data_IF_438359548409
#
_entry.id   IF_438359548409
#
_cell.length_a   1.000
_cell.length_b   1.000
_cell.length_c   1.000
_cell.angle_alpha   90.00
_cell.angle_beta   90.00
_cell.angle_gamma   90.00
#
_symmetry.space_group_name_H-M   'P 1'
#
loop_
_entity.id
_entity.type
_entity.pdbx_description
1 polymer ?
#
# COMPACT_ATOMS: atom_id res chain seq x y z
N UNK A 1 13.57 -18.52 -0.85
CA UNK A 1 13.60 -18.22 0.44
C UNK A 1 13.17 -16.40 1.19
N UNK A 2 12.46 -16.25 1.95
CA UNK A 2 12.34 -14.94 2.47
C UNK A 2 13.86 -14.86 3.69
N UNK A 3 15.09 -15.21 3.53
CA UNK A 3 15.97 -15.11 4.50
C UNK A 3 16.96 -14.29 4.42
N UNK A 4 16.79 -13.29 4.94
CA UNK A 4 18.05 -12.61 5.07
C UNK A 4 19.15 -13.40 5.52
N UNK A 5 20.37 -13.73 4.13
CA UNK A 5 21.41 -14.15 4.47
C UNK A 5 22.41 -13.24 4.85
N UNK A 6 23.13 -13.96 5.26
CA UNK A 6 24.71 -13.39 6.34
C UNK A 6 25.08 -12.13 5.55
N UNK A 7 25.60 -12.14 4.17
CA UNK A 7 26.15 -11.15 2.79
C UNK A 7 25.34 -10.19 2.94
N UNK A 8 24.01 -10.47 2.63
CA UNK A 8 22.89 -9.57 2.79
C UNK A 8 22.26 -8.65 3.76
N UNK A 9 22.63 -9.62 4.95
CA UNK A 9 22.39 -8.47 6.02
C UNK A 9 23.92 -7.30 6.09
N UNK A 10 24.79 -7.68 6.27
CA UNK A 10 26.45 -7.28 6.24
C UNK A 10 25.89 -6.24 5.44
N UNK A 11 25.67 -6.44 4.17
CA UNK A 11 25.29 -5.25 2.98
C UNK A 11 24.46 -4.52 3.32
N UNK A 12 23.32 -4.59 3.74
CA UNK A 12 22.22 -3.86 4.25
C UNK A 12 22.51 -3.17 5.42
N UNK A 13 23.87 -3.65 6.59
CA UNK A 13 23.97 -2.88 7.92
C UNK A 13 25.23 -1.65 7.22
N UNK A 14 25.95 -2.54 6.27
CA UNK A 14 26.80 -1.07 5.79
C UNK A 14 26.58 -0.35 5.00
N UNK A 15 25.23 -0.06 4.09
CA UNK A 15 24.48 0.71 3.55
C UNK A 15 23.51 1.96 4.47
N UNK A 16 23.17 1.35 5.52
CA UNK A 16 22.32 1.56 6.38
C UNK A 16 23.54 3.17 7.33
N UNK A 17 24.58 2.45 7.75
CA UNK A 17 25.38 3.56 8.39
C UNK A 17 26.53 4.37 7.75
N UNK A 18 26.21 4.03 6.03
CA UNK A 18 27.47 4.34 5.17
C UNK A 18 28.39 4.31 4.89
N UNK A 19 28.69 2.81 5.48
CA UNK A 19 30.21 2.52 5.11
C UNK A 19 30.40 2.42 3.71
N UNK A 20 31.20 2.18 3.00
CA UNK A 20 31.54 2.40 1.41
C UNK A 20 32.01 1.04 1.69
N UNK A 21 31.54 0.03 0.77
CA UNK A 21 31.83 -1.59 0.22
C UNK A 21 32.27 -0.91 -1.03
N UNK A 22 33.42 -1.94 -1.06
CA UNK A 22 33.84 -1.35 -2.62
C UNK A 22 33.76 -2.67 -3.12
N UNK A 23 33.73 -2.86 -4.88
CA UNK A 23 32.71 -3.44 -5.89
C UNK A 23 32.38 -5.15 -4.89
N UNK A 24 33.63 -5.71 -4.93
CA UNK A 24 33.50 -7.37 -4.75
C UNK A 24 34.29 -7.75 -3.15
N UNK A 25 34.72 -7.24 -2.60
CA UNK A 25 35.25 -7.65 -1.46
C UNK A 25 34.23 -7.27 0.24
N UNK A 26 34.05 -8.05 0.25
CA UNK A 26 33.97 -8.24 2.14
C UNK A 26 34.53 -8.39 3.03
N UNK A 27 35.74 -8.68 2.76
CA UNK A 27 37.20 -8.05 3.56
C UNK A 27 37.57 -6.62 4.26
N UNK A 28 37.33 -6.60 5.78
CA UNK A 28 37.63 -5.39 5.90
C UNK A 28 36.65 -4.31 6.18
N UNK A 29 35.32 -4.89 6.29
CA UNK A 29 34.05 -3.88 6.45
C UNK A 29 33.80 -4.00 8.00
N UNK A 30 33.96 -5.05 8.79
CA UNK A 30 33.98 -5.24 10.17
C UNK A 30 34.91 -3.85 10.84
N UNK A 31 36.33 -4.14 10.25
CA UNK A 31 37.36 -2.79 10.67
C UNK A 31 36.51 -1.45 10.51
N UNK A 32 36.26 -0.81 9.00
CA UNK A 32 35.71 0.34 8.86
C UNK A 32 34.05 0.33 9.42
N UNK A 33 33.19 -0.62 9.99
CA UNK A 33 32.25 -0.08 10.82
C UNK A 33 32.61 -0.11 12.02
N UNK A 34 33.86 -1.21 12.68
CA UNK A 34 34.48 -0.25 14.02
C UNK A 34 35.32 0.60 14.23
N UNK A 35 35.34 1.03 13.19
CA UNK A 35 36.13 2.32 12.80
C UNK A 35 35.04 3.64 13.31
N UNK A 36 34.03 3.77 12.38
CA UNK A 36 33.02 4.08 12.61
C UNK A 36 32.54 4.26 13.81
N UNK A 37 31.64 3.06 14.61
CA UNK A 37 31.22 3.28 16.10
C UNK A 37 32.57 3.98 16.60
N UNK A 38 33.90 3.81 17.03
CA UNK A 38 34.62 4.43 17.38
C UNK A 38 35.01 5.88 17.25
N UNK A 39 34.56 6.37 16.42
CA UNK A 39 34.57 7.57 15.89
C UNK A 39 33.02 8.63 16.13
N UNK A 40 32.15 7.51 16.68
CA UNK A 40 30.76 8.18 16.90
C UNK A 40 30.80 8.32 18.35
N UNK A 41 31.94 7.42 19.33
CA UNK A 41 31.91 7.40 20.60
C UNK A 41 32.95 7.92 21.02
N UNK A 42 33.70 9.17 19.91
CA UNK A 42 34.72 9.87 20.34
C UNK A 42 33.55 11.68 20.55
N UNK A 43 32.78 11.50 19.50
CA UNK A 43 31.69 12.63 19.53
C UNK A 43 30.76 12.60 20.72
N UNK A 44 30.59 11.32 21.15
CA UNK A 44 29.87 11.44 22.62
C UNK A 44 28.21 10.63 22.12
N UNK A 45 28.19 10.28 21.12
CA UNK A 45 26.69 9.90 20.22
C UNK A 45 27.30 7.93 20.06
N UNK A 46 25.80 7.43 19.79
CA UNK A 46 25.90 6.00 20.07
C UNK A 46 24.86 5.75 18.30
N UNK A 47 25.49 4.33 18.41
CA UNK A 47 24.37 4.03 17.26
C UNK A 47 23.51 2.76 17.27
N UNK A 48 22.52 2.85 17.07
CA UNK A 48 21.47 2.48 16.64
C UNK A 48 21.36 1.49 15.47
N UNK A 49 20.73 0.79 15.96
CA UNK A 49 20.74 -0.82 14.51
C UNK A 49 18.98 -1.14 14.92
N UNK A 50 18.40 -0.76 14.04
CA UNK A 50 16.92 -1.53 14.05
C UNK A 50 16.49 -2.71 13.29
N UNK A 51 16.23 -3.74 13.13
CA UNK A 51 16.02 -4.64 12.20
C UNK A 51 14.14 -5.11 12.80
N UNK A 52 13.71 -4.19 11.34
CA UNK A 52 12.52 -4.94 11.41
C UNK A 52 12.12 -6.15 10.77
N UNK A 53 10.47 -6.80 11.13
CA UNK A 53 10.88 -8.03 10.47
C UNK A 53 11.81 -9.40 10.80
N UNK A 54 12.49 -8.58 12.13
CA UNK A 54 13.86 -9.86 12.44
C UNK A 54 13.14 -11.01 12.32
N UNK A 55 12.36 -11.92 12.62
CA UNK A 55 11.87 -13.32 12.58
C UNK A 55 12.40 -13.46 10.59
N UNK A 56 12.47 -13.06 9.51
CA UNK A 56 13.13 -13.19 8.42
C UNK A 56 14.70 -13.67 8.60
N UNK A 57 15.42 -13.12 9.63
CA UNK A 57 16.93 -13.54 9.89
C UNK A 57 16.83 -15.36 10.25
N UNK A 58 18.27 -15.85 9.07
CA UNK A 58 18.89 -17.01 9.53
C UNK A 58 19.74 -16.71 10.76
N UNK A 59 20.31 -18.28 10.85
CA UNK A 59 21.12 -18.60 12.35
C UNK A 59 22.55 -17.83 11.39
N UNK A 60 22.64 -17.88 10.44
CA UNK A 60 24.40 -16.78 9.92
C UNK A 60 23.87 -15.63 9.91
N UNK A 61 22.77 -15.11 9.75
CA UNK A 61 22.49 -13.28 9.96
C UNK A 61 22.59 -13.38 11.39
N UNK A 62 22.27 -13.65 12.44
CA UNK A 62 22.19 -13.71 13.71
C UNK A 62 23.93 -14.00 14.63
N UNK A 63 24.41 -14.58 13.67
CA UNK A 63 25.92 -14.84 14.40
C UNK A 63 26.58 -13.48 13.25
N UNK A 64 26.35 -12.94 12.38
CA UNK A 64 26.65 -11.37 12.31
C UNK A 64 26.52 -10.60 13.17
N UNK A 65 25.05 -10.42 14.01
CA UNK A 65 24.99 -9.76 14.84
C UNK A 65 26.15 -9.58 16.55
N UNK A 66 25.78 -11.31 16.76
CA UNK A 66 26.24 -11.55 17.67
C UNK A 66 28.15 -11.23 17.93
N UNK A 67 28.53 -11.26 16.27
CA UNK A 67 30.15 -10.75 15.79
C UNK A 67 30.03 -9.20 15.94
N UNK A 68 29.10 -8.95 15.54
CA UNK A 68 28.61 -6.78 15.81
C UNK A 68 29.17 -6.20 17.23
N UNK A 69 28.28 -6.83 18.15
CA UNK A 69 28.14 -6.92 19.38
C UNK A 69 29.40 -7.35 20.10
N UNK A 70 30.39 -8.08 19.86
CA UNK A 70 31.64 -9.11 20.30
C UNK A 70 32.34 -8.05 20.53
N UNK A 71 32.49 -7.03 19.63
CA UNK A 71 33.42 -6.47 18.59
C UNK A 71 35.03 -5.63 19.89
N UNK A 72 35.80 -5.69 19.14
CA UNK A 72 37.01 -5.70 20.03
C UNK A 72 37.53 -4.78 21.26
N UNK A 73 36.26 -4.05 21.41
CA UNK A 73 36.77 -2.72 21.83
C UNK A 73 35.87 -2.49 23.60
N UNK A 74 36.40 -2.42 24.59
CA UNK A 74 36.04 -2.94 26.02
C UNK A 74 35.12 -1.87 26.55
N UNK A 75 35.35 -0.51 26.05
CA UNK A 75 34.84 0.48 26.21
C UNK A 75 33.47 0.91 25.38
N UNK A 76 32.75 0.29 26.41
CA UNK A 76 30.90 0.78 26.40
C UNK A 76 30.29 0.70 25.20
N UNK A 77 29.26 -0.88 24.76
CA UNK A 77 28.72 -0.51 23.30
C UNK A 77 28.05 0.62 23.18
N UNK A 78 29.31 1.17 21.99
CA UNK A 78 28.72 1.95 20.72
C UNK A 78 28.21 1.45 20.07
N UNK A 79 27.05 0.07 20.15
CA UNK A 79 26.08 -0.18 18.66
C UNK A 79 24.97 -0.76 19.74
N UNK A 80 24.05 -0.19 19.71
CA UNK A 80 22.66 -0.85 20.28
C UNK A 80 21.83 -1.51 19.27
N UNK A 81 21.45 -2.66 19.44
CA UNK A 81 20.51 -3.25 18.28
C UNK A 81 19.55 -3.68 18.97
N UNK A 82 18.26 -3.01 18.18
CA UNK A 82 16.90 -3.25 18.62
C UNK A 82 16.43 -4.28 17.41
N UNK A 83 15.53 -5.76 17.80
CA UNK A 83 15.45 -6.77 17.25
C UNK A 83 13.44 -6.28 16.84
N UNK A 84 13.03 -6.34 16.05
CA UNK A 84 11.38 -5.79 16.00
C UNK A 84 10.87 -6.80 14.78
N UNK A 85 9.76 -7.39 15.37
CA UNK A 85 9.36 -8.42 14.51
C UNK A 85 7.85 -9.23 15.07
N UNK A 86 7.57 -10.34 13.99
CA UNK A 86 6.84 -11.16 14.52
C UNK A 86 6.73 -12.32 15.82
N UNK A 87 5.44 -12.98 16.66
CA UNK A 87 5.81 -14.14 17.58
C UNK A 87 6.99 -14.96 17.50
N UNK A 88 7.09 -15.52 15.88
CA UNK A 88 8.03 -16.79 15.21
C UNK A 88 9.46 -15.83 15.52
N UNK A 89 9.60 -14.70 15.74
CA UNK A 89 10.81 -13.87 16.58
C UNK A 89 11.44 -14.65 17.91
N UNK A 90 10.47 -15.01 18.42
CA UNK A 90 10.78 -15.49 19.64
C UNK A 90 11.28 -17.31 19.38
N UNK A 91 10.48 -17.45 18.52
CA UNK A 91 10.83 -19.41 18.52
C UNK A 91 11.80 -19.18 17.81
N UNK A 92 12.69 -18.25 17.12
CA UNK A 92 13.80 -18.42 16.80
C UNK A 92 15.36 -18.19 17.91
N UNK A 93 14.90 -17.18 18.66
CA UNK A 93 15.67 -16.73 19.57
C UNK A 93 15.72 -17.76 21.15
N UNK A 94 14.91 -18.54 20.62
CA UNK A 94 14.36 -19.78 21.85
C UNK A 94 15.26 -21.03 21.21
N UNK A 95 15.73 -21.22 20.21
CA UNK A 95 16.24 -21.92 19.35
C UNK A 95 18.18 -22.46 20.49
N UNK A 96 18.32 -23.73 21.05
CA UNK A 96 19.35 -24.02 21.53
C UNK A 96 20.37 -23.16 21.14
N UNK A 97 20.83 -23.33 19.61
CA UNK A 97 22.15 -22.94 18.75
C UNK A 97 22.03 -21.11 18.69
N UNK A 98 21.21 -20.86 19.23
CA UNK A 98 21.30 -19.23 18.99
C UNK A 98 20.93 -18.44 20.84
N UNK A 99 21.44 -19.38 21.80
CA UNK A 99 21.62 -19.44 23.27
C UNK A 99 22.86 -18.31 23.78
N UNK A 100 23.79 -18.22 23.03
CA UNK A 100 24.64 -17.64 22.95
C UNK A 100 24.40 -15.84 22.87
N UNK A 101 23.99 -15.49 21.34
CA UNK A 101 23.30 -14.20 21.43
C UNK A 101 21.76 -13.99 22.23
N UNK A 102 21.22 -14.93 22.34
CA UNK A 102 20.09 -14.94 23.39
C UNK A 102 20.69 -13.94 24.55
N UNK A 103 21.69 -13.98 25.29
CA UNK A 103 22.36 -13.41 26.31
C UNK A 103 23.13 -11.81 26.14
N UNK A 104 22.64 -11.68 25.04
CA UNK A 104 22.80 -10.28 24.77
C UNK A 104 21.77 -9.44 24.82
N UNK A 105 20.90 -10.04 24.94
CA UNK A 105 19.53 -9.08 24.82
C UNK A 105 18.67 -9.23 26.11
N UNK A 106 19.34 -8.18 26.80
CA UNK A 106 19.33 -7.01 27.90
C UNK A 106 17.32 -6.99 28.47
N UNK A 107 16.62 -6.25 27.15
CA UNK A 107 15.47 -6.09 27.05
C UNK A 107 14.53 -7.18 26.13
N UNK A 108 13.50 -7.40 26.54
CA UNK A 108 12.42 -7.99 25.60
C UNK A 108 11.34 -7.98 26.29
N UNK A 109 10.51 -7.41 25.18
CA UNK A 109 8.84 -6.65 25.08
C UNK A 109 8.44 -7.23 24.22
N UNK A 110 6.87 -7.68 24.59
CA UNK A 110 5.95 -8.31 24.17
C UNK A 110 4.56 -7.17 23.82
N UNK A 111 4.44 -7.31 22.23
CA UNK A 111 3.63 -5.89 22.42
C UNK A 111 2.31 -6.88 22.45
N UNK A 112 1.02 -7.14 23.28
CA UNK A 112 -0.12 -7.45 22.84
C UNK A 112 -1.06 -6.42 22.19
N UNK A 113 -2.35 -7.22 21.73
CA UNK A 113 -3.17 -6.06 21.62
C UNK A 113 -3.45 -5.09 22.47
N UNK A 114 -4.07 -3.95 22.17
CA UNK A 114 -4.61 -2.99 23.43
C UNK A 114 -5.96 -3.49 24.22
N UNK A 115 -6.16 -3.34 25.15
CA UNK A 115 -6.56 -3.52 26.45
C UNK A 115 -8.22 -2.47 25.91
N UNK A 116 -9.24 -2.40 26.19
CA UNK A 116 -10.06 -1.59 26.21
C UNK A 116 -10.50 -0.21 26.42
N UNK A 117 -9.66 0.42 27.48
CA UNK A 117 -9.14 1.62 27.81
C UNK A 117 -8.28 2.12 26.87
N UNK A 118 -7.51 1.48 26.75
CA UNK A 118 -6.52 1.61 25.50
C UNK A 118 -6.78 2.04 24.46
N UNK A 119 -7.74 1.10 23.72
CA UNK A 119 -8.64 1.26 22.46
C UNK A 119 -9.02 2.11 22.42
N UNK A 120 -9.97 3.18 23.03
CA UNK A 120 -10.69 4.48 23.16
C UNK A 120 -9.33 5.58 23.53
N UNK A 121 -8.40 5.67 24.39
CA UNK A 121 -7.84 6.27 24.65
C UNK A 121 -6.78 6.47 22.62
N UNK A 122 -6.49 5.24 22.46
CA UNK A 122 -5.74 4.82 20.88
C UNK A 122 -6.58 5.44 19.60
N UNK A 123 -7.77 5.28 19.78
CA UNK A 123 -9.04 6.09 19.02
C UNK A 123 -8.75 7.14 18.51
N UNK A 124 -9.26 8.12 20.04
CA UNK A 124 -9.21 9.25 20.46
C UNK A 124 -7.83 9.98 20.14
N UNK A 125 -6.55 9.51 20.40
CA UNK A 125 -5.44 10.13 19.83
C UNK A 125 -5.08 10.21 18.45
N UNK A 126 -5.39 9.06 17.74
CA UNK A 126 -5.35 8.92 16.18
C UNK A 126 -6.71 10.17 15.34
N UNK A 127 -7.58 9.99 15.92
CA UNK A 127 -8.67 11.25 15.49
C UNK A 127 -7.81 12.44 15.83
N UNK A 128 -7.86 12.94 16.99
CA UNK A 128 -6.98 14.05 17.49
C UNK A 128 -5.84 14.78 16.51
N UNK A 129 -4.99 13.65 16.19
CA UNK A 129 -3.91 13.85 15.04
C UNK A 129 -4.30 14.19 13.76
N UNK A 130 -5.90 13.98 13.73
CA UNK A 130 -6.49 14.11 12.08
C UNK A 130 -7.19 15.32 12.30
N UNK A 131 -7.43 16.50 13.65
CA UNK A 131 -7.57 17.36 13.64
C UNK A 131 -9.21 17.72 13.94
N UNK A 132 -10.08 16.15 14.58
CA UNK A 132 -11.14 15.58 15.37
C UNK A 132 -11.40 16.90 16.72
N UNK A 133 -12.60 17.32 16.77
CA UNK A 133 -13.04 18.05 17.61
C UNK A 133 -13.98 17.57 18.22
N UNK A 134 -14.53 16.23 18.56
CA UNK A 134 -15.54 15.80 18.99
C UNK A 134 -16.66 15.84 17.85
N UNK A 135 -16.02 15.82 16.76
CA UNK A 135 -17.45 15.00 15.26
C UNK A 135 -17.00 14.17 14.52
N UNK A 136 -17.82 13.36 14.10
CA UNK A 136 -18.61 12.80 14.84
C UNK A 136 -18.25 12.15 16.18
N UNK A 137 -19.50 12.27 17.33
CA UNK A 137 -19.64 11.99 18.14
C UNK A 137 -19.57 10.30 18.85
N UNK A 138 -18.56 9.65 19.21
CA UNK A 138 -18.33 8.28 19.58
C UNK A 138 -19.23 7.92 20.79
N UNK A 139 -20.10 7.42 20.97
CA UNK A 139 -20.77 6.82 21.95
C UNK A 139 -19.45 5.91 22.77
N UNK A 140 -20.18 5.70 24.26
CA UNK A 140 -19.60 4.73 25.19
C UNK A 140 -19.28 3.15 24.74
N UNK A 141 -20.19 3.05 24.36
CA UNK A 141 -20.84 1.39 23.62
C UNK A 141 -20.20 1.54 22.44
N UNK A 142 -19.50 2.37 21.35
CA UNK A 142 -19.32 2.09 20.06
C UNK A 142 -17.95 1.84 20.22
N UNK A 143 -17.14 2.69 21.12
CA UNK A 143 -15.42 1.86 21.64
C UNK A 143 -15.22 0.42 22.33
N UNK A 144 -16.43 0.40 23.01
CA UNK A 144 -16.42 -1.12 23.33
C UNK A 144 -16.52 -1.99 22.29
N UNK A 145 -17.71 -2.03 21.36
CA UNK A 145 -18.04 -2.39 20.12
C UNK A 145 -16.88 -2.67 19.68
N UNK A 146 -16.19 -1.88 19.36
CA UNK A 146 -14.63 -1.21 18.74
C UNK A 146 -13.53 -2.72 18.87
N UNK A 147 -13.74 -2.55 20.49
CA UNK A 147 -12.99 -3.09 20.73
C UNK A 147 -13.02 -4.94 20.64
N UNK A 148 -14.29 -4.81 20.83
CA UNK A 148 -14.98 -6.46 20.65
C UNK A 148 -14.28 -7.16 19.22
N UNK A 149 -14.89 -6.22 18.27
CA UNK A 149 -14.90 -6.47 16.66
C UNK A 149 -13.52 -6.76 16.62
N UNK A 150 -12.46 -6.09 16.93
CA UNK A 150 -11.42 -5.69 16.45
C UNK A 150 -10.17 -6.73 17.31
N UNK A 151 -10.62 -7.17 18.30
CA UNK A 151 -9.67 -7.91 19.60
C UNK A 151 -8.87 -6.86 19.96
N UNK A 152 -8.64 -5.28 20.03
CA UNK A 152 -7.75 -4.34 20.52
C UNK A 152 -6.31 -4.11 19.45
N UNK A 153 -6.72 -5.35 18.57
CA UNK A 153 -5.50 -4.81 17.31
C UNK A 153 -5.52 -3.47 16.66
N UNK A 154 -4.71 -2.71 17.11
CA UNK A 154 -4.42 -1.28 16.58
C UNK A 154 -4.86 -1.91 14.64
N UNK A 155 -4.24 -2.44 13.46
CA UNK A 155 -4.47 -2.30 12.67
C UNK A 155 -5.87 -2.58 11.78
N UNK A 156 -6.64 -2.94 13.20
CA UNK A 156 -7.85 -4.01 12.84
C UNK A 156 -8.93 -2.76 12.94
N UNK A 157 -8.44 -1.86 13.78
CA UNK A 157 -9.14 -1.33 14.23
C UNK A 157 -9.22 0.11 13.34
N UNK A 158 -7.79 0.57 13.39
CA UNK A 158 -8.05 1.44 11.89
C UNK A 158 -8.58 0.99 10.57
N UNK A 159 -8.90 0.13 10.58
CA UNK A 159 -9.32 -0.29 9.47
C UNK A 159 -10.75 -0.37 9.17
N UNK A 160 -11.60 -0.90 10.40
CA UNK A 160 -12.94 -0.76 11.40
C UNK A 160 -13.51 0.93 11.41
N UNK A 161 -12.37 1.48 12.01
CA UNK A 161 -12.78 3.09 12.35
C UNK A 161 -12.89 4.06 11.14
N UNK A 162 -11.70 3.58 10.14
CA UNK A 162 -11.63 4.50 8.75
C UNK A 162 -13.17 3.95 8.00
N UNK A 163 -13.51 2.44 8.11
CA UNK A 163 -14.89 2.29 7.24
C UNK A 163 -15.93 2.97 7.80
N UNK A 164 -16.22 3.27 9.24
CA UNK A 164 -16.82 3.58 10.15
C UNK A 164 -17.12 4.97 10.21
N UNK A 165 -15.73 5.81 9.95
CA UNK A 165 -15.53 7.35 9.86
C UNK A 165 -16.18 7.51 8.31
N UNK A 166 -15.78 6.86 7.25
CA UNK A 166 -16.12 6.68 6.26
C UNK A 166 -17.57 6.44 6.24
N UNK A 167 -18.71 5.66 6.28
CA UNK A 167 -20.02 5.38 6.48
C UNK A 167 -20.64 6.75 7.23
N UNK A 168 -20.01 6.88 8.13
CA UNK A 168 -20.52 8.21 9.04
C UNK A 168 -20.38 9.23 8.79
N UNK A 169 -19.35 9.96 7.58
CA UNK A 169 -19.32 10.96 6.92
C UNK A 169 -20.40 10.68 6.04
N UNK A 170 -20.53 9.85 5.24
CA UNK A 170 -21.94 9.31 4.00
C UNK A 170 -22.68 9.59 4.40
N UNK A 171 -23.02 9.20 5.60
CA UNK A 171 -24.62 9.46 5.57
C UNK A 171 -25.03 10.46 7.11
N UNK A 172 -23.80 11.41 6.71
CA UNK A 172 -24.18 12.93 7.75
C UNK A 172 -24.51 12.43 9.33
N UNK A 173 -23.86 11.42 9.78
CA UNK A 173 -24.41 10.86 10.72
C UNK A 173 -23.40 11.84 12.24
N UNK A 174 -24.21 12.17 13.13
CA UNK A 174 -23.50 13.22 13.92
C UNK A 174 -22.85 12.51 14.74
N UNK A 175 -23.12 11.13 15.32
CA UNK A 175 -22.78 10.36 16.08
C UNK A 175 -22.80 8.77 15.73
N UNK A 176 -21.67 7.82 16.08
CA UNK A 176 -21.18 6.60 15.74
C UNK A 176 -21.73 5.53 16.79
N UNK A 177 -22.63 4.89 17.26
CA UNK A 177 -23.34 4.16 18.31
C UNK A 177 -22.68 2.79 17.80
N UNK A 178 -23.23 2.05 18.72
CA UNK A 178 -22.89 0.22 18.72
C UNK A 178 -23.27 -0.57 17.43
N UNK A 179 -24.17 0.25 16.74
CA UNK A 179 -25.16 -0.38 15.87
C UNK A 179 -24.98 -0.04 14.29
N UNK A 180 -23.71 1.20 13.93
CA UNK A 180 -23.21 1.46 13.13
C UNK A 180 -21.59 0.97 13.09
N UNK A 181 -21.31 0.67 14.37
CA UNK A 181 -19.88 -0.35 14.47
C UNK A 181 -20.38 -2.25 14.40
N UNK A 182 -21.25 -2.07 14.74
CA UNK A 182 -21.78 -3.85 14.41
C UNK A 182 -21.74 -4.11 12.62
N UNK A 183 -22.82 -3.04 11.94
CA UNK A 183 -23.09 -2.69 10.73
C UNK A 183 -21.52 -2.93 9.82
N UNK A 184 -20.25 -1.70 9.74
CA UNK A 184 -19.29 -1.85 9.49
C UNK A 184 -18.33 -2.84 9.47
N UNK A 185 -18.24 -3.35 10.81
CA UNK A 185 -18.01 -5.10 10.96
C UNK A 185 -18.18 -5.97 10.10
N UNK A 186 -19.49 -5.83 9.87
CA UNK A 186 -20.34 -7.22 8.97
C UNK A 186 -19.91 -6.69 7.59
N UNK A 187 -19.73 -5.91 6.85
CA UNK A 187 -19.72 -5.47 6.36
C UNK A 187 -18.25 -5.42 5.40
N UNK A 188 -17.22 -5.20 6.62
CA UNK A 188 -15.88 -5.70 6.58
C UNK A 188 -15.41 -7.39 6.47
N UNK A 189 -16.32 -7.60 7.44
CA UNK A 189 -16.29 -9.40 7.15
C UNK A 189 -16.52 -10.34 6.23
N UNK A 190 -17.16 -9.39 5.31
CA UNK A 190 -18.12 -10.46 4.09
C UNK A 190 -17.16 -9.73 3.09
N UNK A 191 -16.41 -8.97 3.40
CA UNK A 191 -14.98 -8.55 2.13
C UNK A 191 -14.17 -9.24 2.73
N UNK A 192 -13.63 -10.04 3.80
CA UNK A 192 -12.57 -10.78 4.20
C UNK A 192 -13.17 -12.23 3.63
N UNK A 193 -14.15 -13.12 4.21
CA UNK A 193 -14.99 -14.33 3.77
C UNK A 193 -14.83 -14.23 2.34
N UNK A 194 -15.39 -13.33 1.69
CA UNK A 194 -14.94 -13.27 0.06
C UNK A 194 -14.04 -13.77 -0.27
N UNK A 195 -12.98 -14.01 0.46
CA UNK A 195 -11.39 -14.23 0.38
C UNK A 195 -11.12 -15.86 0.48
N UNK A 196 -11.82 -16.36 1.94
CA UNK A 196 -11.28 -17.81 2.33
C UNK A 196 -12.34 -18.75 1.66
N UNK A 197 -11.68 -19.34 0.66
CA UNK A 197 -12.08 -20.59 0.41
C UNK A 197 -11.01 -21.53 1.65
N UNK A 198 -11.80 -22.66 2.21
CA UNK A 198 -10.90 -23.03 3.07
C UNK A 198 -9.64 -23.90 2.00
N UNK A 199 -8.85 -24.53 3.14
CA UNK A 199 -7.59 -25.31 1.81
C UNK A 199 -7.56 -27.04 2.44
N UNK A 200 -8.99 -27.66 1.69
CA UNK A 200 -8.86 -29.11 1.64
C UNK A 200 -8.89 -29.03 0.33
N UNK A 201 -7.44 -29.02 -0.32
CA UNK A 201 -6.96 -29.67 -1.33
C UNK A 201 -6.02 -30.54 -1.88
N UNK A 202 -6.49 -31.96 -2.78
CA UNK A 202 -5.26 -33.05 -2.43
C UNK A 202 -4.06 -32.67 -3.48
N UNK A 203 -3.47 -31.95 -3.71
CA UNK A 203 -2.38 -31.67 -4.48
C UNK A 203 -0.91 -31.64 -3.58
N UNK A 204 -1.11 -32.14 -2.40
CA UNK A 204 0.28 -32.76 -1.54
C UNK A 204 1.18 -33.42 -2.34
N UNK A 205 1.01 -33.95 -3.09
CA UNK A 205 1.78 -34.81 -3.95
C UNK A 205 2.49 -34.99 -5.52
N UNK A 206 3.14 -34.03 -5.62
CA UNK A 206 4.15 -33.54 -7.31
C UNK A 206 5.13 -33.06 -6.52
N UNK A 207 6.05 -33.94 -6.58
CA UNK A 207 7.61 -33.66 -6.28
C UNK A 207 7.82 -32.89 -7.72
N UNK A 208 7.89 -32.10 -7.94
CA UNK A 208 8.68 -31.31 -9.08
C UNK A 208 10.32 -31.01 -9.03
N UNK A 209 11.30 -32.41 -9.14
CA UNK A 209 12.52 -31.70 -9.05
C UNK A 209 13.10 -30.34 -10.36
N UNK A 210 13.03 -29.48 -9.89
CA UNK A 210 13.83 -28.24 -11.00
C UNK A 210 15.37 -28.19 -10.67
N UNK A 211 16.06 -28.90 -11.91
CA UNK A 211 17.50 -28.75 -12.23
C UNK A 211 17.74 -27.06 -12.23
N UNK A 212 18.85 -27.15 -11.60
CA UNK A 212 20.00 -25.90 -11.81
C UNK A 212 20.22 -25.92 -12.99
N UNK A 213 19.75 -24.05 -13.23
CA UNK A 213 20.29 -23.36 -14.34
C UNK A 213 20.55 -22.51 -14.30
N UNK A 214 22.19 -21.80 -14.55
CA UNK A 214 22.72 -20.79 -14.41
C UNK A 214 22.00 -19.69 -14.30
N UNK A 215 22.37 -18.61 -13.36
CA UNK A 215 21.92 -17.19 -13.75
C UNK A 215 23.27 -16.86 -15.06
N UNK A 216 22.91 -16.93 -15.89
CA UNK A 216 23.05 -15.40 -16.98
C UNK A 216 22.28 -14.20 -17.11
N UNK A 217 23.05 -13.20 -17.16
CA UNK A 217 22.41 -11.65 -17.08
C UNK A 217 21.70 -11.32 -17.66
N UNK A 218 20.87 -10.10 -16.87
CA UNK A 218 20.09 -9.19 -18.04
C UNK A 218 18.84 -9.97 -18.30
N UNK A 219 16.94 -10.63 -17.42
CA UNK A 219 16.06 -10.76 -18.08
C UNK A 219 15.93 -9.50 -19.11
N UNK A 220 15.27 -9.82 -20.04
CA UNK A 220 14.85 -8.89 -20.77
C UNK A 220 13.28 -8.43 -20.77
N UNK A 221 13.60 -7.29 -20.19
CA UNK A 221 12.03 -6.49 -19.45
C UNK A 221 10.71 -6.49 -20.68
N UNK A 222 9.66 -6.93 -19.98
CA UNK A 222 8.73 -6.67 -20.94
C UNK A 222 8.43 -5.44 -21.28
N UNK A 223 8.76 -5.05 -23.04
CA UNK A 223 8.80 -4.01 -23.76
C UNK A 223 7.09 -3.10 -23.04
N UNK A 224 7.51 -1.70 -22.52
CA UNK A 224 6.80 -0.61 -22.72
C UNK A 224 5.94 -0.61 -23.51
N UNK A 225 4.62 -0.31 -22.93
CA UNK A 225 3.79 0.34 -24.31
C UNK A 225 4.18 1.48 -25.03
N UNK A 226 4.34 1.95 -26.39
CA UNK A 226 4.91 2.54 -27.14
C UNK A 226 4.28 4.45 -26.49
N UNK A 227 4.88 5.37 -26.34
CA UNK A 227 4.63 6.64 -25.88
C UNK A 227 3.76 7.10 -26.69
N UNK A 228 2.44 8.18 -26.22
CA UNK A 228 1.50 8.32 -26.90
C UNK A 228 1.95 9.36 -27.70
N UNK A 229 1.24 9.47 -29.26
CA UNK A 229 1.58 10.09 -30.07
C UNK A 229 0.61 11.49 -30.31
N UNK A 230 1.22 12.61 -30.23
CA UNK A 230 0.27 13.76 -29.93
C UNK A 230 -0.51 14.06 -30.50
N UNK A 231 -0.59 13.98 -31.87
CA UNK A 231 -1.65 13.69 -33.00
C UNK A 231 -3.34 13.30 -32.85
N UNK A 232 -3.33 12.09 -31.98
CA UNK A 232 -4.43 11.90 -31.54
C UNK A 232 -5.98 12.71 -31.43
N UNK A 233 -7.18 12.94 -31.89
CA UNK A 233 -7.93 13.42 -32.15
C UNK A 233 -8.75 13.75 -30.58
N UNK A 234 -9.36 14.95 -30.15
CA UNK A 234 -9.29 14.87 -28.71
C UNK A 234 -11.04 13.68 -28.46
N UNK A 235 -10.48 12.53 -28.60
CA UNK A 235 -11.33 11.17 -28.41
C UNK A 235 -11.81 11.22 -26.56
N UNK A 236 -12.36 10.55 -26.19
CA UNK A 236 -13.10 10.59 -24.74
C UNK A 236 -12.13 9.78 -24.08
N UNK A 237 -11.49 9.88 -22.70
CA UNK A 237 -10.84 9.05 -22.05
C UNK A 237 -11.83 8.23 -21.31
N UNK A 238 -11.28 6.54 -20.48
CA UNK A 238 -11.66 5.84 -20.03
C UNK A 238 -11.07 5.65 -18.74
N UNK A 239 -11.62 6.24 -17.45
CA UNK A 239 -11.48 6.55 -15.95
C UNK A 239 -11.94 5.02 -15.39
N UNK A 240 -11.28 4.28 -15.24
CA UNK A 240 -11.42 2.85 -14.85
C UNK A 240 -11.12 2.84 -12.97
N UNK A 241 -12.12 2.56 -12.44
CA UNK A 241 -12.50 2.34 -10.76
C UNK A 241 -12.66 1.44 -10.47
N UNK A 242 -12.06 0.63 -9.30
CA UNK A 242 -12.11 -0.94 -9.25
C UNK A 242 -12.90 -0.28 -7.56
N UNK A 243 -12.81 0.75 -6.88
CA UNK A 243 -13.41 0.72 -5.90
C UNK A 243 -13.88 2.05 -5.03
N UNK A 244 -14.81 1.80 -3.97
CA UNK A 244 -14.76 3.61 -3.55
C UNK A 244 -13.84 4.42 -3.72
N UNK A 245 -12.52 3.91 -2.76
CA UNK A 245 -11.11 5.09 -3.04
C UNK A 245 -11.06 5.54 -4.29
N UNK A 246 -10.94 4.48 -5.05
CA UNK A 246 -10.17 4.84 -6.69
C UNK A 246 -12.07 5.86 -7.53
N UNK A 247 -12.68 5.80 -7.39
CA UNK A 247 -13.89 6.74 -7.55
C UNK A 247 -13.84 8.46 -7.22
N UNK A 248 -13.87 7.74 -5.89
CA UNK A 248 -13.01 9.64 -5.06
C UNK A 248 -12.15 9.98 -5.99
N UNK A 249 -10.63 9.55 -6.10
CA UNK A 249 -9.80 10.24 -7.33
C UNK A 249 -10.25 10.07 -8.84
N UNK A 250 -11.19 9.27 -8.89
CA UNK A 250 -11.88 9.74 -10.93
C UNK A 250 -12.58 11.11 -10.68
N UNK A 251 -13.29 10.84 -9.68
CA UNK A 251 -14.08 12.25 -9.68
C UNK A 251 -13.52 13.78 -9.11
N UNK A 252 -12.25 13.88 -8.50
CA UNK A 252 -11.38 14.92 -8.40
C UNK A 252 -10.95 15.11 -10.09
N UNK A 253 -10.11 13.62 -10.64
CA UNK A 253 -9.21 13.96 -12.19
C UNK A 253 -10.55 14.77 -12.88
N UNK A 254 -12.21 13.68 -12.96
CA UNK A 254 -12.97 14.36 -13.90
C UNK A 254 -12.92 16.37 -13.73
N UNK A 255 -13.45 15.91 -12.97
CA UNK A 255 -13.61 18.09 -12.89
C UNK A 255 -12.85 18.77 -12.66
N UNK A 256 -10.88 17.66 -12.60
CA UNK A 256 -9.86 19.27 -13.12
C UNK A 256 -9.92 18.93 -14.85
N UNK A 257 -10.47 18.06 -15.13
CA UNK A 257 -10.37 17.65 -16.87
C UNK A 257 -11.57 18.81 -17.63
N UNK A 258 -12.79 18.79 -17.23
CA UNK A 258 -13.82 19.55 -17.25
C UNK A 258 -13.37 20.96 -17.57
N UNK A 259 -12.01 21.75 -16.71
CA UNK A 259 -11.76 22.91 -16.52
C UNK A 259 -10.58 23.24 -17.10
N UNK A 260 -10.05 21.81 -18.26
CA UNK A 260 -9.02 22.49 -19.66
C UNK A 260 -9.61 23.29 -20.17
N UNK A 261 -8.55 24.00 -20.82
CA UNK A 261 -9.21 24.48 -22.46
C UNK A 261 -8.08 23.94 -23.60
N UNK A 262 -8.83 22.87 -24.73
CA UNK A 262 -10.41 22.38 -24.72
C UNK A 262 -10.46 21.25 -23.37
N UNK A 263 -11.46 20.97 -22.99
CA UNK A 263 -12.29 20.36 -21.82
C UNK A 263 -11.67 19.11 -22.59
N UNK A 264 -11.45 17.76 -22.28
CA UNK A 264 -11.14 16.47 -22.27
C UNK A 264 -12.22 15.78 -21.58
N UNK A 265 -12.69 15.21 -22.82
CA UNK A 265 -14.59 14.37 -22.48
C UNK A 265 -13.90 13.18 -21.58
N UNK A 266 -14.29 12.76 -20.92
CA UNK A 266 -14.10 11.31 -19.59
C UNK A 266 -15.12 11.09 -19.20
N UNK A 267 -15.38 9.52 -19.35
CA UNK A 267 -15.87 8.54 -19.42
C UNK A 267 -15.94 7.89 -17.85
N UNK A 268 -16.59 8.26 -16.96
CA UNK A 268 -16.20 6.99 -15.58
C UNK A 268 -16.56 5.69 -15.98
N UNK A 269 -15.88 4.03 -15.57
CA UNK A 269 -16.34 2.76 -15.79
C UNK A 269 -15.84 2.31 -14.61
N UNK A 270 -16.95 1.39 -14.13
CA UNK A 270 -17.09 0.98 -12.97
C UNK A 270 -17.55 -0.49 -13.21
N UNK A 271 -16.89 -1.14 -12.58
CA UNK A 271 -17.03 -2.61 -12.39
C UNK A 271 -17.89 -3.47 -11.06
N UNK A 272 -18.65 -2.44 -10.35
CA UNK A 272 -19.27 -2.91 -9.23
C UNK A 272 -20.54 -1.99 -9.47
N UNK A 273 -21.90 -2.59 -8.99
CA UNK A 273 -22.91 -1.75 -8.89
C UNK A 273 -23.36 -0.59 -8.10
N UNK A 274 -24.13 0.39 -8.41
CA UNK A 274 -24.30 1.94 -8.00
C UNK A 274 -25.09 1.89 -6.24
N UNK A 275 -25.60 0.32 -6.16
CA UNK A 275 -26.09 0.09 -4.80
C UNK A 275 -25.14 0.47 -3.54
N UNK A 276 -23.87 0.31 -3.81
CA UNK A 276 -22.92 0.64 -2.90
C UNK A 276 -22.48 2.28 -2.60
N UNK A 277 -23.24 2.62 -3.28
CA UNK A 277 -22.95 4.46 -3.07
C UNK A 277 -24.36 4.97 -3.13
N UNK A 278 -25.14 4.70 -3.77
CA UNK A 278 -26.69 4.66 -3.21
C UNK A 278 -26.93 4.77 -1.40
N UNK A 279 -26.11 4.70 -0.63
CA UNK A 279 -26.28 4.45 1.06
C UNK A 279 -25.13 5.74 1.52
N UNK A 280 -25.15 6.51 0.11
CA UNK A 280 -24.35 7.34 0.43
C UNK A 280 -24.63 8.66 -0.79
N UNK A 281 -25.62 9.27 -1.26
CA UNK A 281 -26.29 9.62 -2.40
C UNK A 281 -25.79 11.15 -2.06
N UNK A 282 -26.16 11.81 -0.65
CA UNK A 282 -25.61 12.88 -0.20
C UNK A 282 -24.24 13.46 -0.54
N UNK A 283 -23.22 12.32 -0.39
CA UNK A 283 -21.67 12.85 -0.49
C UNK A 283 -21.45 12.66 -1.61
N UNK A 284 -21.84 11.49 -2.60
CA UNK A 284 -21.53 11.36 -3.26
C UNK A 284 -22.19 12.64 -4.98
N UNK A 285 -23.39 12.83 -4.13
CA UNK A 285 -24.17 14.36 -5.47
C UNK A 285 -23.00 15.21 -5.73
N UNK A 286 -22.50 15.60 -4.80
CA UNK A 286 -20.98 16.83 -5.07
C UNK A 286 -19.93 16.11 -5.72
N UNK A 287 -19.94 14.74 -5.90
CA UNK A 287 -18.74 14.14 -6.32
C UNK A 287 -19.20 13.24 -7.57
N UNK A 288 -20.50 13.08 -8.00
CA UNK A 288 -20.87 12.43 -9.04
C UNK A 288 -20.89 13.42 -10.20
N UNK A 289 -20.33 12.15 -10.92
CA UNK A 289 -20.18 12.22 -12.60
C UNK A 289 -21.34 11.81 -13.40
N UNK A 290 -22.18 12.44 -12.79
CA UNK A 290 -23.63 11.59 -13.56
C UNK A 290 -24.07 11.58 -14.41
N UNK A 291 -22.95 12.62 -15.36
CA UNK A 291 -23.48 12.98 -17.10
C UNK A 291 -23.01 11.36 -18.04
N UNK A 292 -21.55 11.12 -17.18
CA UNK A 292 -21.05 9.58 -18.06
C UNK A 292 -20.61 8.72 -17.61
N UNK A 293 -21.33 7.98 -17.07
CA UNK A 293 -20.79 6.99 -16.36
C UNK A 293 -21.52 5.23 -16.98
N UNK A 294 -20.19 4.47 -16.97
CA UNK A 294 -20.74 3.10 -17.51
C UNK A 294 -20.28 1.35 -16.81
N UNK A 295 -21.56 1.47 -16.06
CA UNK A 295 -21.20 -0.15 -15.03
C UNK A 295 -20.75 -1.33 -15.98
N UNK A 296 -20.05 -2.23 -16.06
CA UNK A 296 -19.92 -3.53 -16.48
C UNK A 296 -20.28 -4.60 -15.48
N UNK A 297 -21.40 -4.18 -14.39
CA UNK A 297 -22.28 -5.07 -13.66
C UNK A 297 -21.41 -6.33 -13.26
N UNK A 298 -20.07 -6.72 -12.87
CA UNK A 298 -19.43 -8.32 -12.68
C UNK A 298 -20.20 -8.60 -11.53
N UNK A 299 -20.82 -9.77 -11.37
CA UNK A 299 -20.56 -10.23 -10.16
C UNK A 299 -20.45 -12.18 -10.59
N UNK A 300 -19.33 -12.09 -10.04
CA UNK A 300 -18.89 -13.58 -9.76
C UNK A 300 -18.11 -14.07 -8.27
N UNK A 301 -18.36 -15.20 -8.03
CA UNK A 301 -18.05 -15.83 -6.85
C UNK A 301 -16.60 -15.98 -6.61
N UNK A 302 -16.01 -16.16 -7.57
CA UNK A 302 -14.41 -16.11 -7.95
C UNK A 302 -13.24 -15.03 -7.68
N UNK A 303 -12.23 -14.52 -7.64
CA UNK A 303 -11.49 -13.20 -8.64
C UNK A 303 -11.33 -13.94 -9.70
N UNK A 304 -10.58 -14.74 -9.80
CA UNK A 304 -10.60 -14.87 -10.96
C UNK A 304 -11.16 -14.99 -12.56
N UNK A 305 -12.67 -15.21 -12.16
CA UNK A 305 -13.76 -15.05 -13.03
C UNK A 305 -14.41 -13.96 -13.08
N UNK A 306 -13.85 -12.95 -12.00
CA UNK A 306 -14.45 -11.59 -11.92
C UNK A 306 -13.70 -11.12 -12.66
N UNK A 307 -12.37 -11.09 -12.92
CA UNK A 307 -11.41 -10.60 -13.63
C UNK A 307 -11.50 -11.07 -14.80
N UNK A 308 -12.08 -12.15 -15.36
CA UNK A 308 -11.95 -12.62 -16.73
C UNK A 308 -13.49 -11.66 -17.09
N UNK A 309 -14.71 -11.69 -16.58
CA UNK A 309 -15.97 -11.23 -17.12
C UNK A 309 -15.41 -9.81 -17.22
N UNK A 310 -14.85 -8.68 -16.00
CA UNK A 310 -14.47 -7.47 -16.17
C UNK A 310 -14.00 -7.38 -17.63
N UNK A 311 -12.96 -7.91 -18.25
CA UNK A 311 -11.69 -7.68 -19.55
C UNK A 311 -12.60 -8.34 -20.43
N UNK A 312 -13.98 -8.93 -20.49
CA UNK A 312 -14.85 -9.54 -21.69
C UNK A 312 -15.45 -8.61 -21.89
N UNK A 313 -16.18 -8.22 -20.36
CA UNK A 313 -16.96 -6.47 -21.24
C UNK A 313 -16.18 -5.44 -21.11
N UNK A 314 -15.04 -5.13 -20.98
CA UNK A 314 -14.08 -4.05 -21.06
C UNK A 314 -13.80 -3.76 -22.62
N UNK A 315 -13.45 -4.70 -23.00
CA UNK A 315 -12.99 -5.27 -24.47
C UNK A 315 -14.20 -4.60 -25.65
N UNK A 316 -15.53 -5.21 -24.93
CA UNK A 316 -16.62 -4.61 -26.06
C UNK A 316 -16.41 -3.68 -25.77
N UNK A 317 -16.54 -2.64 -24.64
CA UNK A 317 -16.59 -1.15 -24.47
C UNK A 317 -15.49 -0.39 -24.91
N UNK A 318 -14.52 -1.10 -25.08
CA UNK A 318 -13.18 -0.62 -25.92
C UNK A 318 -13.53 -0.23 -27.59
N UNK A 319 -14.15 -1.37 -28.03
CA UNK A 319 -14.46 -1.69 -29.34
C UNK A 319 -15.54 -0.99 -29.75
N UNK A 320 -16.21 -0.23 -28.79
CA UNK A 320 -17.90 0.30 -28.90
C UNK A 320 -16.94 1.52 -28.99
N UNK A 321 -16.68 2.24 -27.92
CA UNK A 321 -16.00 3.46 -27.47
C UNK A 321 -14.83 4.13 -28.33
N UNK A 322 -13.91 3.50 -28.62
CA UNK A 322 -12.59 3.85 -29.70
C UNK A 322 -12.03 5.01 -28.52
N UNK A 323 -11.58 4.69 -27.13
CA UNK A 323 -11.06 5.68 -26.12
C UNK A 323 -9.89 6.48 -26.57
N UNK A 324 -9.59 7.73 -26.38
CA UNK A 324 -8.30 7.43 -26.70
C UNK A 324 -6.96 7.48 -25.46
N UNK A 325 -7.53 7.09 -24.50
CA UNK A 325 -6.54 6.47 -23.44
C UNK A 325 -7.46 6.21 -22.57
N UNK A 326 -6.68 5.64 -21.19
CA UNK A 326 -7.43 4.53 -20.46
C UNK A 326 -6.52 4.94 -19.09
N UNK A 327 -7.60 5.91 -18.22
CA UNK A 327 -6.90 6.09 -16.62
C UNK A 327 -7.76 4.47 -15.54
N UNK A 328 -5.80 4.31 -15.16
CA UNK A 328 -6.70 3.68 -13.92
C UNK A 328 -6.17 3.93 -12.68
N UNK A 329 -6.30 3.48 -11.30
CA UNK A 329 -5.58 3.88 -10.03
C UNK A 329 -5.29 2.89 -9.61
N UNK A 330 -4.32 3.02 -8.71
CA UNK A 330 -3.76 1.98 -7.62
C UNK A 330 -3.33 0.30 -7.89
N UNK A 331 -3.64 0.19 -9.13
CA UNK A 331 -3.15 -1.40 -9.79
C UNK A 331 -4.02 -1.96 -9.10
N UNK A 332 -5.20 -2.62 -8.56
CA UNK A 332 -6.29 -3.71 -8.74
C UNK A 332 -6.30 -4.45 -9.86
N UNK A 333 -6.32 -5.62 -9.55
CA UNK A 333 -6.90 -6.78 -10.29
C UNK A 333 -7.45 -6.54 -10.92
N UNK A 334 -8.87 -5.75 -11.19
CA UNK A 334 -9.48 -4.64 -12.21
C UNK A 334 -8.97 -4.05 -12.93
N UNK A 335 -8.09 -2.82 -12.27
CA UNK A 335 -7.24 -2.24 -12.99
C UNK A 335 -6.15 -2.94 -14.15
N UNK A 336 -5.76 -4.07 -13.27
CA UNK A 336 -4.59 -4.98 -14.35
C UNK A 336 -5.85 -5.97 -15.50
N UNK A 337 -7.17 -6.05 -15.07
CA UNK A 337 -7.33 -6.65 -16.04
C UNK A 337 -8.08 -5.69 -17.64
N UNK A 338 -8.33 -4.48 -17.24
CA UNK A 338 -8.51 -3.42 -18.12
C UNK A 338 -7.24 -2.93 -18.71
N UNK A 339 -6.00 -3.25 -18.32
CA UNK A 339 -5.50 -2.50 -18.96
C UNK A 339 -4.26 -3.23 -19.62
N UNK A 340 -4.52 -4.83 -19.34
CA UNK A 340 -4.78 -5.66 -20.42
C UNK A 340 -4.83 -5.95 -21.62
N UNK A 341 -6.50 -5.47 -21.78
CA UNK A 341 -7.30 -5.32 -22.76
C UNK A 341 -6.87 -4.00 -23.53
N UNK A 342 -6.52 -2.77 -22.55
CA UNK A 342 -6.51 -1.91 -23.34
C UNK A 342 -5.02 -1.46 -23.88
N UNK A 343 -3.73 -1.96 -23.29
CA UNK A 343 -2.95 -2.63 -24.44
C UNK A 343 -2.71 -3.63 -25.41
N UNK A 344 -3.54 -4.47 -25.53
CA UNK A 344 -4.05 -5.42 -26.82
C UNK A 344 -4.65 -4.71 -27.78
N UNK A 345 -5.61 -3.42 -27.53
CA UNK A 345 -5.77 -2.68 -28.24
C UNK A 345 -4.94 -1.20 -28.77
N UNK A 346 -3.89 -1.23 -28.14
CA UNK A 346 -2.85 -0.29 -28.35
C UNK A 346 -3.16 1.29 -28.00
N UNK A 347 -4.24 1.28 -27.15
CA UNK A 347 -4.93 2.42 -26.42
C UNK A 347 -3.66 3.03 -25.18
N UNK A 348 -3.18 4.12 -25.29
CA UNK A 348 -2.01 4.18 -23.87
C UNK A 348 -2.83 3.84 -22.90
N UNK A 349 -2.17 4.05 -21.75
CA UNK A 349 -2.82 4.01 -20.41
C UNK A 349 -2.08 4.88 -19.83
N UNK A 350 -2.92 5.41 -18.59
CA UNK A 350 -2.13 6.38 -17.34
C UNK A 350 -2.78 5.64 -16.05
N UNK A 351 -1.45 5.66 -15.55
CA UNK A 351 -1.76 4.89 -14.08
C UNK A 351 -1.45 5.76 -12.80
N UNK A 352 -2.49 6.06 -12.53
CA UNK A 352 -2.28 7.15 -11.25
C UNK A 352 -2.19 6.62 -9.61
N UNK A 353 -0.93 6.94 -8.86
CA UNK A 353 -0.54 6.12 -7.61
C UNK A 353 0.69 5.31 -8.02
N UNK A 354 1.44 5.11 -8.84
CA UNK A 354 1.94 4.58 -9.71
C UNK A 354 3.09 4.16 -8.65
N UNK A 355 4.09 3.32 -8.62
CA UNK A 355 5.26 2.51 -7.83
C UNK A 355 4.81 2.65 -6.56
N UNK A 356 4.15 2.59 -5.74
CA UNK A 356 4.33 2.24 -4.67
C UNK A 356 4.07 0.62 -5.20
N UNK A 357 5.48 0.57 -3.87
CA UNK A 357 5.41 -1.33 -3.74
C UNK A 357 5.35 -1.81 -1.77
N UNK A 358 4.69 -2.46 -2.19
CA UNK A 358 5.06 -3.22 -0.32
C UNK A 358 5.89 -4.25 0.01
N UNK A 359 7.10 -4.42 -1.14
CA UNK A 359 8.03 -4.88 -0.84
C UNK A 359 7.65 -6.62 -0.82
N UNK A 360 6.75 -7.15 -0.28
CA UNK A 360 6.28 -8.77 -0.23
C UNK A 360 5.73 -9.27 -1.64
N UNK A 361 6.72 -9.70 -2.46
CA UNK A 361 5.98 -9.83 -3.67
C UNK A 361 4.81 -11.37 -3.75
N UNK A 362 4.69 -12.23 -2.70
CA UNK A 362 3.58 -13.29 -2.64
C UNK A 362 2.31 -12.10 -2.59
N UNK A 363 2.37 -10.88 -2.51
CA UNK A 363 0.89 -10.93 -2.06
C UNK A 363 0.87 -10.11 -3.35
N UNK A 364 -1.03 -10.59 -3.43
CA UNK A 364 -1.32 -10.66 -5.16
C UNK A 364 -1.62 -9.10 -5.48
N UNK A 365 -1.76 -8.04 -4.79
CA UNK A 365 -1.95 -6.18 -4.70
C UNK A 365 -0.43 -5.95 -5.34
N UNK A 366 1.09 -6.08 -4.70
CA UNK A 366 2.09 -5.56 -4.90
C UNK A 366 2.26 -6.26 -6.48
N UNK A 367 1.97 -7.47 -6.92
CA UNK A 367 1.60 -8.24 -7.94
C UNK A 367 0.96 -7.17 -9.14
N UNK A 368 -0.16 -7.14 -8.74
CA UNK A 368 -1.35 -6.65 -9.38
C UNK A 368 -0.73 -4.75 -9.99
N UNK A 369 -0.60 -4.40 -8.95
CA UNK A 369 0.69 -2.82 -9.44
C UNK A 369 1.75 -2.92 -9.62
N UNK A 370 2.84 -4.03 -9.87
CA UNK A 370 3.67 -3.91 -10.81
C UNK A 370 3.60 -4.54 -12.58
N UNK A 371 2.39 -5.37 -12.49
CA UNK A 371 2.13 -5.43 -13.69
C UNK A 371 1.40 -4.45 -14.72
N UNK A 372 0.06 -3.50 -13.73
CA UNK A 372 0.08 -2.62 -14.20
C UNK A 372 0.84 -1.18 -14.79
N UNK A 373 1.90 -1.03 -14.07
CA UNK A 373 2.96 0.12 -13.88
C UNK A 373 3.54 -0.43 -15.01
N UNK A 374 4.05 -1.84 -15.22
CA UNK A 374 4.77 -2.44 -16.87
C UNK A 374 3.74 -1.80 -18.39
N UNK A 375 2.36 -1.77 -17.86
CA UNK A 375 1.93 -1.64 -19.14
C UNK A 375 1.10 -0.60 -19.63
N UNK A 376 1.61 0.37 -18.47
CA UNK A 376 1.14 1.62 -18.54
C UNK A 376 2.31 1.99 -19.32
N UNK A 377 1.64 3.11 -20.46
CA UNK A 377 2.52 4.59 -21.14
C UNK A 377 2.97 5.66 -20.15
N UNK A 378 2.30 6.23 -19.52
CA UNK A 378 2.70 6.99 -18.14
C UNK A 378 1.93 6.65 -16.92
N UNK A 379 2.89 7.56 -16.08
CA UNK A 379 3.16 6.93 -14.72
C UNK A 379 2.87 8.35 -13.91
N UNK A 380 1.86 8.34 -13.31
CA UNK A 380 1.63 9.67 -11.91
C UNK A 380 2.26 8.91 -10.57
N UNK A 381 3.23 9.50 -10.04
CA UNK A 381 3.46 8.67 -8.80
C UNK A 381 3.51 9.78 -7.77
N UNK A 382 3.10 9.25 -6.43
CA UNK A 382 2.64 10.15 -5.29
C UNK A 382 3.94 11.07 -4.58
N UNK A 383 4.90 10.11 -4.65
CA UNK A 383 6.27 10.69 -4.42
C UNK A 383 7.45 10.24 -4.46
N UNK A 384 8.46 10.77 -4.11
CA UNK A 384 9.84 10.51 -4.73
C UNK A 384 10.45 8.79 -4.50
N UNK A 385 9.89 8.10 -3.93
CA UNK A 385 10.01 6.81 -3.17
C UNK A 385 9.63 5.79 -4.56
N UNK A 386 8.07 6.44 -4.33
CA UNK A 386 7.47 5.49 -6.13
C UNK A 386 8.07 6.10 -7.29
N UNK A 387 8.77 6.71 -7.51
CA UNK A 387 9.38 7.73 -8.58
C UNK A 387 10.49 6.48 -8.92
N UNK A 388 11.27 6.36 -7.58
CA UNK A 388 12.69 5.97 -7.39
C UNK A 388 12.67 4.14 -7.53
N UNK A 389 11.09 3.89 -7.23
CA UNK A 389 10.51 2.28 -7.52
C UNK A 389 10.87 1.83 -8.84
N UNK A 390 10.11 2.96 -9.47
CA UNK A 390 10.18 2.66 -11.41
C UNK A 390 11.01 2.77 -11.48
N UNK A 391 12.21 4.02 -11.33
CA UNK A 391 13.36 3.64 -12.22
C UNK A 391 14.48 2.35 -11.61
N UNK A 392 14.39 1.93 -10.19
CA UNK A 392 14.93 0.63 -9.93
C UNK A 392 14.52 -0.28 -11.02
N UNK A 393 13.13 -0.35 -11.16
CA UNK A 393 12.40 -1.35 -11.89
C UNK A 393 13.08 -0.98 -13.51
N UNK A 394 13.70 -0.21 -13.51
CA UNK A 394 14.14 0.01 -15.50
C UNK A 394 13.12 1.00 -16.05
N UNK A 395 12.28 1.30 -15.52
CA UNK A 395 11.52 2.56 -16.25
C UNK A 395 11.76 3.74 -16.69
N UNK A 396 11.68 4.11 -17.77
CA UNK A 396 12.64 4.97 -18.87
C UNK A 396 11.93 6.44 -17.42
N UNK A 397 12.45 7.33 -17.41
CA UNK A 397 12.37 8.48 -16.77
C UNK A 397 11.37 9.52 -17.53
N UNK A 398 11.26 9.41 -18.66
CA UNK A 398 10.45 10.18 -19.20
C UNK A 398 8.72 9.86 -19.09
N UNK A 399 8.66 8.55 -18.99
CA UNK A 399 7.25 7.80 -18.55
C UNK A 399 7.11 8.26 -17.40
N UNK A 400 7.78 9.02 -16.39
CA UNK A 400 7.85 8.61 -14.56
C UNK A 400 7.49 10.41 -14.36
N UNK A 401 6.08 10.73 -13.69
CA UNK A 401 5.98 12.27 -13.16
C UNK A 401 5.57 12.49 -11.96
N UNK A 402 6.20 12.40 -11.26
CA UNK A 402 6.01 12.67 -9.85
C UNK A 402 4.82 14.22 -10.00
N UNK A 403 3.38 14.01 -9.23
CA UNK A 403 2.09 14.65 -9.24
C UNK A 403 1.83 14.63 -7.59
N UNK A 404 2.05 14.27 -6.98
CA UNK A 404 1.55 14.08 -5.75
C UNK A 404 0.14 13.10 -5.47
N UNK A 405 -0.50 13.14 -4.16
CA UNK A 405 -1.69 12.15 -4.10
C UNK A 405 -3.38 13.12 -4.69
N UNK A 406 -3.50 12.53 -5.41
CA UNK A 406 -5.07 13.04 -6.23
C UNK A 406 -6.03 12.86 -4.71
N UNK A 407 -5.50 12.35 -3.72
CA UNK A 407 -6.83 12.26 -3.01
C UNK A 407 -6.64 13.56 -1.72
N UNK A 408 -5.31 14.23 -2.01
CA UNK A 408 -5.58 15.14 -1.17
C UNK A 408 -5.94 16.37 -1.67
N UNK A 409 -6.24 16.44 -3.36
CA UNK A 409 -7.16 17.49 -4.03
C UNK A 409 -8.71 16.81 -3.81
N UNK A 410 -8.93 15.42 -3.73
CA UNK A 410 -9.98 15.18 -3.38
C UNK A 410 -10.74 15.94 -2.35
N UNK A 411 -9.54 15.96 -0.76
CA UNK A 411 -10.10 16.12 0.40
C UNK A 411 -10.21 17.49 0.18
N UNK A 412 -9.44 18.80 -0.59
CA UNK A 412 -9.39 19.85 -0.69
C UNK A 412 -10.54 20.58 -1.48
N UNK A 413 -10.91 19.64 -2.06
CA UNK A 413 -12.02 19.89 -3.21
C UNK A 413 -13.45 20.24 -1.90
N UNK A 414 -13.62 19.12 -1.70
CA UNK A 414 -14.66 18.87 -0.46
C UNK A 414 -14.78 19.66 0.67
N UNK A 415 -13.19 20.31 1.05
CA UNK A 415 -13.52 20.96 2.04
C UNK A 415 -13.78 22.44 2.01
N UNK A 416 -13.04 23.00 0.39
CA UNK A 416 -13.07 24.94 -0.33
C UNK A 416 -14.78 25.31 0.20
N UNK A 417 -15.25 24.36 -0.50
CA UNK A 417 -16.91 24.42 -0.94
C UNK A 417 -17.83 24.54 0.67
N UNK A 418 -17.15 23.38 1.17
CA UNK A 418 -17.82 23.57 2.76
C UNK A 418 -17.70 25.05 3.73
N UNK A 419 -16.39 25.61 3.47
CA UNK A 419 -16.31 26.87 4.32
C UNK A 419 -16.64 28.12 3.28
N UNK A 420 -16.99 27.91 2.05
CA UNK A 420 -17.46 28.81 1.34
C UNK A 420 -19.50 28.92 1.26
N UNK A 421 -19.89 27.83 1.54
CA UNK A 421 -21.10 27.30 2.02
C UNK A 421 -21.84 28.10 3.55
N UNK A 422 -20.87 28.76 4.28
CA UNK A 422 -21.31 28.79 6.24
C UNK A 422 -21.34 30.36 6.27
N UNK A 423 -22.52 31.07 6.16
CA UNK A 423 -23.22 32.64 5.90
C UNK A 423 -22.25 33.19 7.13
N UNK A 424 -21.41 32.48 8.25
CA UNK A 424 -21.44 32.63 9.57
C UNK A 424 -20.29 33.22 10.32
N UNK A 425 -18.96 33.50 9.33
CA UNK A 425 -17.66 33.82 10.00
C UNK A 425 -17.14 35.62 9.79
N UNK A 426 -18.52 36.77 9.56
CA UNK A 426 -18.26 38.20 9.09
C UNK A 426 -18.27 38.63 10.39
N UNK A 427 -19.12 37.95 11.55
CA UNK A 427 -19.15 38.91 12.43
C UNK A 427 -18.81 38.37 14.34
N UNK A 428 -17.56 37.82 14.16
CA UNK A 428 -16.58 38.12 15.14
C UNK A 428 -15.16 38.66 14.47
#
# INVERSE_FOLDING_TARGET
STQLSSDELRRAVAGAFGVPLNDQSMPGWEARFAGLLASLGAEGRRAVLVIDEAQHLDRAGLGVLDALVAGPSQASPLLEIWLVGQPELRQLLDAPQVAAFRRLIGVSCLLGPLEPTETQAYIEHRLRKGGWTGRPQFDAEAFESIHRCTGGVPRRINRLCNRLLLSSFLLSAASIDAVAVAQASRDLQLETEGGDIAWDSPFSKATMRLGASERTSARPGLPLAPAPNSDSPAGRLLCVVGGQGDHVKAAALMRALVKCEPPSPCVLVRAFRNDALRLHRGLFEELDVEHDCIELDVTANSPAVQTAHIAERFERLVKTSRPCGVVVFDGSALALACTVVANNHGIPIASVGAGVRLLERTRTDDLTRTLTDRLATVLYTTDEAASENLRLEGIAPKHVHCVGTIGADALAMSLRKRIDAAPAWQSL
#
